data_IF_607557830959
#
_entry.id   IF_607557830959
#
_cell.length_a   1.000
_cell.length_b   1.000
_cell.length_c   1.000
_cell.angle_alpha   90.00
_cell.angle_beta   90.00
_cell.angle_gamma   90.00
#
_symmetry.space_group_name_H-M   'P 1'
#
loop_
_entity.id
_entity.type
_entity.pdbx_description
1 polymer ?
#
# COMPACT_ATOMS: atom_id res chain seq x y z
N UNK A 1 -14.13 -10.71 -3.60
CA UNK A 1 -13.01 -9.64 -2.65
C UNK A 1 -12.14 -9.52 -3.26
N UNK A 2 -11.93 -8.24 -3.41
CA UNK A 2 -10.06 -7.65 -3.82
C UNK A 2 -9.39 -7.78 -2.93
N UNK A 3 -8.13 -7.39 -3.58
CA UNK A 3 -6.83 -7.22 -2.69
C UNK A 3 -5.98 -6.73 -3.41
N UNK A 4 -5.70 -5.23 -2.55
CA UNK A 4 -5.08 -4.22 -2.94
C UNK A 4 -3.34 -4.07 -2.15
N UNK A 5 -2.48 -4.27 -3.44
CA UNK A 5 -1.17 -4.96 -2.57
C UNK A 5 -0.14 -3.50 -2.80
N UNK A 6 0.17 -2.99 -2.02
CA UNK A 6 1.09 -2.10 -1.39
C UNK A 6 2.61 -1.55 -1.51
N UNK A 7 3.37 -1.62 -2.25
CA UNK A 7 4.90 -2.25 -1.98
C UNK A 7 5.44 -0.76 -1.84
N UNK A 8 5.79 -0.58 -0.64
CA UNK A 8 6.40 0.94 -0.41
C UNK A 8 7.80 0.97 0.66
N UNK A 9 8.39 2.27 0.34
CA UNK A 9 9.66 2.32 0.98
C UNK A 9 9.03 2.18 2.67
N UNK A 10 10.18 1.56 3.74
CA UNK A 10 9.44 2.18 4.59
C UNK A 10 9.68 3.44 5.45
N UNK A 11 9.11 3.67 6.25
CA UNK A 11 9.27 5.03 7.47
C UNK A 11 7.96 5.62 7.59
N UNK A 12 7.03 5.01 7.01
CA UNK A 12 5.66 5.95 7.36
C UNK A 12 4.80 5.46 8.19
N UNK A 13 4.25 6.78 9.55
CA UNK A 13 3.64 6.01 10.59
C UNK A 13 2.71 5.30 10.27
N UNK A 14 1.95 4.90 11.88
CA UNK A 14 0.82 3.91 11.41
C UNK A 14 -0.11 4.76 11.48
N UNK A 15 -0.27 6.43 11.66
CA UNK A 15 -1.46 7.09 11.12
C UNK A 15 -1.79 7.29 9.75
N UNK A 16 -0.33 6.96 9.16
CA UNK A 16 -0.62 7.71 7.71
C UNK A 16 -0.81 6.28 6.69
N UNK A 17 -0.31 5.02 7.97
CA UNK A 17 -1.06 3.27 7.21
C UNK A 17 -2.16 3.45 6.90
N UNK A 18 -2.91 3.86 8.44
CA UNK A 18 -4.31 3.56 8.29
C UNK A 18 -5.03 4.94 7.51
N UNK A 19 -4.69 5.67 7.15
CA UNK A 19 -5.28 6.63 6.19
C UNK A 19 -5.02 6.18 5.20
N UNK A 20 -3.93 5.92 4.70
CA UNK A 20 -4.29 4.85 3.27
C UNK A 20 -4.72 3.71 2.68
N UNK A 21 -5.15 2.80 4.21
CA UNK A 21 -5.85 1.76 4.28
C UNK A 21 -7.43 2.23 3.74
N UNK A 22 -7.26 3.38 4.55
CA UNK A 22 -9.06 3.46 4.52
C UNK A 22 -9.44 4.10 3.14
N UNK A 23 -8.24 5.14 2.51
CA UNK A 23 -8.74 6.40 0.96
C UNK A 23 -8.31 5.01 0.52
N UNK A 24 -7.69 3.96 -0.13
CA UNK A 24 -7.89 2.89 -1.09
C UNK A 24 -9.00 2.05 -1.15
N UNK A 25 -9.45 1.59 -0.02
CA UNK A 25 -10.62 1.00 0.24
C UNK A 25 -12.03 1.83 -0.26
N UNK A 26 -11.87 3.48 0.36
CA UNK A 26 -12.87 3.96 -0.40
C UNK A 26 -13.34 4.26 -1.45
N UNK A 27 -12.16 4.51 -2.60
CA UNK A 27 -11.41 4.58 -3.67
C UNK A 27 -11.88 3.47 -4.64
N UNK A 28 -11.82 1.75 -3.71
CA UNK A 28 -12.42 1.13 -4.55
C UNK A 28 -13.31 0.84 -4.57
N UNK A 29 -14.36 0.83 -3.63
CA UNK A 29 -15.61 1.33 -3.14
C UNK A 29 -16.82 1.96 -4.31
N UNK A 30 -16.10 3.20 -4.33
CA UNK A 30 -16.62 4.27 -5.06
C UNK A 30 -16.77 4.20 -6.24
N UNK A 31 -15.29 3.53 -6.57
CA UNK A 31 -15.55 2.74 -8.50
C UNK A 31 -15.81 1.89 -9.05
N UNK A 32 -15.73 0.94 -8.36
CA UNK A 32 -15.78 -0.34 -8.49
C UNK A 32 -17.50 -1.32 -7.87
N UNK A 33 -17.63 -0.28 -6.87
CA UNK A 33 -19.23 -1.49 -6.05
C UNK A 33 -18.20 -1.67 -4.74
N UNK A 34 -19.70 -2.75 -4.19
CA UNK A 34 -19.34 -3.88 -3.25
C UNK A 34 -18.68 -2.84 -1.72
N UNK A 35 -18.80 -3.83 -0.80
CA UNK A 35 -18.95 -3.20 0.40
C UNK A 35 -17.39 -3.21 1.11
N UNK A 36 -16.58 -2.21 2.13
CA UNK A 36 -15.96 -2.03 2.61
C UNK A 36 -14.75 -2.96 3.24
N UNK A 37 -15.98 -3.98 3.94
CA UNK A 37 -15.30 -5.46 4.43
C UNK A 37 -14.66 -6.17 3.22
N UNK A 38 -14.96 -6.52 2.15
CA UNK A 38 -14.48 -7.31 1.56
C UNK A 38 -13.18 -6.55 0.52
N UNK A 39 -12.95 -5.16 0.97
CA UNK A 39 -11.60 -5.19 0.25
C UNK A 39 -10.43 -5.45 1.65
N UNK A 40 -9.87 -6.28 1.11
CA UNK A 40 -8.56 -6.27 1.77
C UNK A 40 -7.04 -5.62 1.04
N UNK A 41 -6.75 -4.72 2.13
CA UNK A 41 -5.13 -4.21 1.65
C UNK A 41 -4.19 -4.69 2.30
N UNK A 42 -3.09 -4.78 1.83
CA UNK A 42 -2.03 -5.29 2.13
C UNK A 42 -1.10 -4.08 1.61
N UNK A 43 -0.27 -3.37 2.86
CA UNK A 43 0.98 -2.67 2.78
C UNK A 43 1.94 -3.57 3.49
N UNK A 44 3.06 -3.69 2.55
CA UNK A 44 4.32 -4.07 2.69
C UNK A 44 5.38 -2.99 2.86
N UNK A 45 6.36 -3.04 3.60
CA UNK A 45 7.21 -2.20 4.39
C UNK A 45 8.53 -2.58 3.50
N UNK A 46 9.65 -1.84 2.18
CA UNK A 46 10.42 -2.67 2.03
C UNK A 46 11.97 -1.46 2.50
N UNK A 47 12.50 -1.90 2.86
CA UNK A 47 13.71 -1.47 3.23
C UNK A 47 14.63 -0.67 1.84
N UNK A 48 15.12 0.57 1.47
CA UNK A 48 15.85 0.83 0.51
C UNK A 48 16.91 -0.53 0.66
N UNK A 49 17.78 -0.57 1.09
CA UNK A 49 18.50 -1.81 0.96
C UNK A 49 18.13 -2.66 -0.01
N UNK A 50 16.70 -2.91 0.17
CA UNK A 50 16.38 -4.00 -0.84
C UNK A 50 15.59 -3.62 -1.84
N UNK A 51 15.42 -2.73 -2.34
CA UNK A 51 14.68 -1.98 -3.32
C UNK A 51 15.83 -1.71 -4.55
N UNK A 52 15.67 -2.18 -5.50
CA UNK A 52 16.23 -1.84 -6.78
C UNK A 52 15.94 -1.40 -7.74
N UNK A 53 16.18 0.03 -8.57
CA UNK A 53 15.73 0.46 -9.81
C UNK A 53 17.00 0.47 -10.51
N UNK A 54 16.28 0.54 -11.83
CA UNK A 54 17.62 0.74 -12.89
C UNK A 54 18.77 0.16 -12.50
N UNK A 55 18.80 -1.63 -12.38
CA UNK A 55 19.55 -1.85 -11.93
C UNK A 55 20.71 -1.64 -10.58
N UNK A 56 20.16 -0.77 -9.99
CA UNK A 56 20.86 -0.61 -8.46
C UNK A 56 20.15 -0.20 -7.33
N UNK A 57 20.87 -0.74 -6.53
CA UNK A 57 20.13 -0.50 -4.71
C UNK A 57 19.60 1.39 -4.66
N UNK A 58 18.43 1.46 -4.25
CA UNK A 58 18.47 2.83 -3.33
C UNK A 58 18.81 2.37 -1.87
N UNK A 59 19.83 1.72 -1.60
CA UNK A 59 21.11 2.03 -0.73
C UNK A 59 21.42 3.55 -0.83
N UNK A 60 21.75 4.35 -0.97
CA UNK A 60 22.04 5.62 -0.86
C UNK A 60 21.70 6.96 0.04
#
# INVERSE_FOLDING_TARGET
MPIIRVEMFNGRTRDQKRALVKELTDCFVRTCGGKPESVQVVLVDVERQDWGAGGELCDK
#
